data_IF_155596338910
#
_entry.id   IF_155596338910
#
_cell.length_a   1.000
_cell.length_b   1.000
_cell.length_c   1.000
_cell.angle_alpha   90.00
_cell.angle_beta   90.00
_cell.angle_gamma   90.00
#
_symmetry.space_group_name_H-M   'P 1'
#
loop_
_entity.id
_entity.type
_entity.pdbx_description
1 polymer ?
#
# COMPACT_ATOMS: atom_id res chain seq x y z
N UNK A 1 11.11 10.08 -26.95
CA UNK A 1 11.51 10.24 -26.15
C UNK A 1 9.90 10.50 -24.89
N UNK A 2 10.65 9.36 -23.78
CA UNK A 2 9.60 9.47 -22.99
C UNK A 2 10.54 9.69 -21.71
N UNK A 3 9.77 11.47 -21.49
CA UNK A 3 9.49 12.02 -19.75
C UNK A 3 9.57 11.60 -19.12
N UNK A 4 10.18 10.50 -18.25
CA UNK A 4 10.11 10.41 -16.59
C UNK A 4 9.51 10.91 -15.63
N UNK A 5 8.42 11.79 -15.85
CA UNK A 5 8.04 12.23 -14.73
C UNK A 5 7.82 12.01 -13.62
N UNK A 6 8.76 11.95 -12.57
CA UNK A 6 9.41 11.88 -11.37
C UNK A 6 7.81 12.46 -10.15
N UNK A 7 6.60 11.37 -10.12
CA UNK A 7 5.51 12.47 -8.89
C UNK A 7 6.24 12.06 -8.22
N UNK A 8 6.48 12.79 -7.12
CA UNK A 8 6.98 13.23 -5.72
C UNK A 8 5.84 13.11 -4.90
N UNK A 9 5.31 12.09 -3.80
CA UNK A 9 4.17 12.09 -3.16
C UNK A 9 4.89 12.56 -1.75
N UNK A 10 4.22 13.65 -1.27
CA UNK A 10 4.18 14.39 -0.01
C UNK A 10 3.06 13.73 0.62
N UNK A 11 3.06 13.10 1.69
CA UNK A 11 1.90 12.92 2.51
C UNK A 11 2.03 14.11 3.62
N UNK A 12 1.47 14.69 4.04
CA UNK A 12 1.19 15.84 4.88
C UNK A 12 0.41 15.07 5.34
N UNK A 13 0.39 15.64 6.80
CA UNK A 13 -0.82 15.25 7.87
C UNK A 13 -0.86 16.48 8.99
N UNK A 14 -1.98 16.86 9.09
CA UNK A 14 -2.18 17.17 10.09
C UNK A 14 -2.27 16.62 11.78
N UNK A 15 -1.23 17.67 12.61
CA UNK A 15 -1.98 18.02 13.60
C UNK A 15 -1.56 16.69 15.20
N UNK A 16 -2.07 15.65 14.98
CA UNK A 16 -1.59 14.96 16.45
C UNK A 16 -1.10 13.66 16.61
N UNK A 17 -0.27 13.18 15.78
CA UNK A 17 0.75 12.12 16.08
C UNK A 17 1.50 12.18 14.69
N UNK A 18 2.70 13.51 15.06
CA UNK A 18 3.88 13.17 13.96
C UNK A 18 4.76 11.92 13.91
N UNK A 19 4.67 10.95 12.75
CA UNK A 19 5.78 10.28 12.37
C UNK A 19 5.34 10.42 10.88
N UNK A 20 4.93 10.84 9.83
CA UNK A 20 5.14 11.63 8.70
C UNK A 20 6.14 11.41 8.38
N UNK A 21 6.37 10.77 6.93
CA UNK A 21 8.04 10.37 6.16
C UNK A 21 8.14 10.78 5.39
N UNK A 22 8.36 12.12 4.72
CA UNK A 22 8.33 13.04 3.41
C UNK A 22 8.88 11.70 2.28
N UNK A 23 8.51 11.15 1.65
CA UNK A 23 8.46 10.46 0.46
C UNK A 23 9.36 10.88 -0.57
N UNK A 24 9.96 10.76 -0.68
CA UNK A 24 10.36 11.10 -2.57
C UNK A 24 10.91 9.92 -3.02
N UNK A 25 9.79 9.09 -4.18
CA UNK A 25 9.33 7.71 -4.76
C UNK A 25 10.02 8.19 -6.62
N UNK A 26 10.99 7.48 -6.62
CA UNK A 26 11.59 7.28 -7.85
C UNK A 26 11.61 6.14 -8.60
N UNK A 27 10.45 6.34 -9.46
CA UNK A 27 10.72 4.61 -10.29
C UNK A 27 11.82 4.38 -10.88
N UNK A 28 12.62 3.00 -10.85
CA UNK A 28 13.78 2.99 -11.70
C UNK A 28 13.30 1.55 -12.82
N UNK A 29 13.31 2.76 -13.84
CA UNK A 29 12.51 2.22 -15.11
C UNK A 29 12.03 0.54 -14.93
N UNK A 30 10.92 -0.32 -15.20
CA UNK A 30 10.50 -1.65 -15.48
C UNK A 30 9.61 -1.78 -16.19
N UNK A 31 8.60 -1.51 -15.86
CA UNK A 31 7.00 -1.67 -16.21
C UNK A 31 6.77 -1.15 -17.80
N UNK A 32 8.04 -0.51 -17.96
CA UNK A 32 7.85 -0.33 -19.64
C UNK A 32 8.51 -1.90 -20.82
N UNK A 33 8.95 -2.60 -20.11
CA UNK A 33 9.21 -3.70 -21.41
C UNK A 33 8.38 -4.82 -20.38
N UNK A 34 7.49 -5.08 -21.80
CA UNK A 34 6.46 -6.64 -21.38
C UNK A 34 7.40 -7.31 -21.12
N UNK A 35 8.40 -7.84 -20.94
CA UNK A 35 9.40 -8.88 -20.28
C UNK A 35 10.02 -8.55 -18.83
N UNK A 36 9.67 -7.62 -18.81
CA UNK A 36 10.31 -7.31 -17.19
C UNK A 36 10.02 -8.03 -16.18
N UNK A 37 10.68 -9.24 -15.57
CA UNK A 37 10.89 -10.09 -14.38
C UNK A 37 10.60 -9.18 -13.55
N UNK A 38 11.31 -8.29 -13.27
CA UNK A 38 11.75 -7.58 -12.01
C UNK A 38 11.30 -5.99 -12.08
N UNK A 39 10.73 -5.39 -11.29
CA UNK A 39 10.52 -4.09 -10.86
C UNK A 39 10.95 -3.53 -9.82
N UNK A 40 11.46 -2.57 -9.94
CA UNK A 40 12.14 -1.81 -8.51
C UNK A 40 12.27 -0.22 -8.21
N UNK A 41 11.76 -0.06 -7.10
CA UNK A 41 10.89 1.19 -6.95
C UNK A 41 11.53 1.55 -5.46
N UNK A 42 12.86 3.06 -5.07
CA UNK A 42 13.22 2.95 -4.09
C UNK A 42 12.32 4.52 -3.49
N UNK A 43 12.12 4.11 -2.01
CA UNK A 43 11.72 4.86 -1.35
C UNK A 43 12.00 5.75 -0.53
N UNK A 44 12.49 6.76 -0.58
CA UNK A 44 13.52 7.99 0.36
C UNK A 44 12.64 8.59 1.77
N UNK A 45 13.05 7.85 2.80
CA UNK A 45 12.38 8.69 4.06
C UNK A 45 12.59 9.70 4.40
N UNK A 46 12.41 10.50 4.92
CA UNK A 46 12.97 11.91 5.90
C UNK A 46 14.32 11.53 6.18
N UNK A 47 14.24 10.76 6.89
CA UNK A 47 15.64 10.72 7.58
C UNK A 47 17.13 10.05 6.62
N UNK A 48 16.54 10.38 5.21
CA UNK A 48 17.08 9.84 4.08
C UNK A 48 17.64 8.12 4.21
N UNK A 49 17.09 7.55 4.45
CA UNK A 49 16.79 6.37 4.94
C UNK A 49 16.38 5.50 3.33
N UNK A 50 16.89 4.79 2.36
CA UNK A 50 16.43 4.21 1.61
C UNK A 50 15.51 3.10 1.71
N UNK A 51 14.54 2.75 1.22
CA UNK A 51 14.13 1.37 1.22
C UNK A 51 13.40 0.57 -0.15
N UNK A 52 13.74 -0.14 -1.09
CA UNK A 52 13.59 -0.55 -2.35
C UNK A 52 12.43 -2.02 -2.22
N UNK A 53 10.97 -1.04 -2.63
CA UNK A 53 10.42 -2.23 -3.46
C UNK A 53 10.46 -2.48 -4.37
N UNK A 54 9.81 -4.22 -4.53
CA UNK A 54 10.56 -5.08 -5.46
C UNK A 54 9.13 -5.60 -6.01
N UNK A 55 8.46 -5.64 -7.18
CA UNK A 55 8.12 -6.28 -8.02
C UNK A 55 8.68 -7.97 -8.96
N UNK A 56 8.34 -8.84 -8.50
CA UNK A 56 8.83 -9.90 -8.69
C UNK A 56 7.70 -10.40 -10.02
N UNK A 57 7.54 -10.49 -10.92
CA UNK A 57 6.67 -11.86 -11.97
C UNK A 57 7.22 -12.92 -11.96
N UNK A 58 6.22 -13.78 -11.38
CA UNK A 58 6.60 -15.53 -11.53
C UNK A 58 6.06 -15.94 -13.27
N UNK A 59 6.70 -17.25 -13.51
CA UNK A 59 6.31 -17.80 -14.88
C UNK A 59 4.57 -17.67 -15.81
N UNK A 60 3.81 -17.82 -14.40
CA UNK A 60 2.46 -17.47 -14.62
C UNK A 60 1.52 -16.15 -14.92
N UNK A 61 2.81 -15.24 -14.64
CA UNK A 61 2.50 -13.53 -14.63
C UNK A 61 2.07 -13.29 -13.23
N UNK A 62 2.21 -14.05 -12.21
CA UNK A 62 1.46 -13.41 -10.91
C UNK A 62 3.10 -12.70 -10.52
N UNK A 63 2.39 -11.91 -9.62
CA UNK A 63 3.04 -10.81 -9.39
C UNK A 63 3.78 -10.54 -7.93
N UNK A 64 4.95 -11.56 -7.33
CA UNK A 64 5.37 -10.91 -5.30
C UNK A 64 5.69 -9.67 -5.36
N UNK A 65 5.87 -9.30 -4.14
CA UNK A 65 5.74 -8.21 -3.53
C UNK A 65 7.12 -8.11 -2.73
N UNK A 66 7.81 -9.30 -2.64
CA UNK A 66 8.94 -9.11 -2.03
C UNK A 66 8.61 -9.57 -0.06
N UNK A 67 9.34 -8.87 0.52
CA UNK A 67 9.21 -9.26 1.59
C UNK A 67 8.12 -8.29 2.52
N UNK A 68 7.03 -8.45 3.64
CA UNK A 68 5.73 -8.13 4.33
C UNK A 68 6.36 -7.39 5.24
N UNK A 69 7.49 -8.00 6.08
CA UNK A 69 8.21 -7.11 6.95
C UNK A 69 8.54 -5.61 6.42
N UNK A 70 9.25 -5.12 5.31
CA UNK A 70 9.28 -4.63 4.81
C UNK A 70 8.58 -3.07 5.04
N UNK A 71 7.26 -3.16 5.44
CA UNK A 71 6.54 -2.01 5.43
C UNK A 71 6.90 -1.30 6.77
N UNK A 72 6.63 -1.87 7.52
CA UNK A 72 7.42 -1.30 8.83
C UNK A 72 8.57 -0.28 8.91
N UNK A 73 9.65 -0.81 8.06
CA UNK A 73 10.48 -0.05 7.48
C UNK A 73 10.32 1.17 6.71
N UNK A 74 9.02 0.69 5.69
CA UNK A 74 8.71 2.22 4.84
C UNK A 74 8.40 2.81 5.90
N UNK A 75 7.47 2.53 7.00
CA UNK A 75 6.61 3.34 7.51
C UNK A 75 7.90 4.03 8.75
N UNK A 76 9.23 3.92 8.58
CA UNK A 76 10.20 4.56 9.69
C UNK A 76 9.94 4.42 10.78
N UNK A 77 9.36 3.65 11.34
CA UNK A 77 8.86 3.03 12.64
C UNK A 77 10.49 2.33 12.97
N UNK A 78 10.65 2.75 14.27
CA UNK A 78 12.43 2.67 15.50
C UNK A 78 11.88 1.07 15.78
N UNK A 79 13.19 0.96 15.65
CA UNK A 79 13.09 -0.48 16.53
C UNK A 79 12.59 -0.04 18.38
N UNK A 80 11.77 -1.20 19.09
CA UNK A 80 11.19 -0.57 20.08
C UNK A 80 9.82 0.22 20.10
N UNK A 81 9.44 0.95 18.61
CA UNK A 81 8.05 1.96 18.78
C UNK A 81 7.08 0.41 19.17
N UNK A 82 5.90 1.05 19.74
CA UNK A 82 4.84 0.19 20.20
C UNK A 82 4.00 -0.05 19.06
N UNK A 83 3.71 0.93 18.12
CA UNK A 83 2.72 0.80 16.83
C UNK A 83 3.29 -0.49 16.10
N UNK A 84 2.11 -0.85 15.78
CA UNK A 84 2.21 -2.08 14.62
C UNK A 84 1.80 -1.47 13.34
N UNK A 85 3.08 -1.66 12.17
CA UNK A 85 2.88 -1.81 11.22
C UNK A 85 1.79 -2.58 10.55
N UNK A 86 0.94 -1.76 9.51
CA UNK A 86 -1.04 -2.30 9.50
C UNK A 86 -0.65 -2.20 7.95
N UNK A 87 -0.74 -3.19 7.27
CA UNK A 87 -1.25 -2.94 6.00
C UNK A 87 -2.78 -2.88 5.56
N UNK A 88 -3.22 -1.77 5.24
CA UNK A 88 -4.29 -1.22 4.73
C UNK A 88 -5.29 -2.31 4.14
N UNK A 89 -4.50 -2.28 2.58
CA UNK A 89 -4.85 -3.59 1.76
C UNK A 89 -4.36 -4.95 1.96
N UNK A 90 -4.98 -5.76 2.98
CA UNK A 90 -4.64 -6.93 3.43
C UNK A 90 -3.43 -7.46 2.78
N UNK A 91 -2.39 -8.32 3.11
CA UNK A 91 -1.44 -9.28 2.62
C UNK A 91 -2.00 -10.42 1.58
N UNK A 92 -3.31 -10.70 2.79
CA UNK A 92 -3.84 -11.97 1.95
C UNK A 92 -4.24 -11.74 0.92
N UNK A 93 -4.77 -10.60 0.19
CA UNK A 93 -5.15 -10.31 -0.78
C UNK A 93 -4.20 -9.94 -2.12
N UNK A 94 -3.07 -9.99 -1.87
CA UNK A 94 -1.94 -9.37 -2.58
C UNK A 94 -2.27 -10.56 -3.90
N UNK A 95 -2.57 -11.64 -3.98
CA UNK A 95 -3.21 -12.64 -5.08
C UNK A 95 -4.39 -11.99 -6.24
N UNK A 96 -5.09 -11.38 -5.41
CA UNK A 96 -6.40 -10.88 -5.96
C UNK A 96 -5.77 -10.04 -7.48
N UNK A 97 -6.79 -9.85 -8.22
CA UNK A 97 -7.38 -9.78 -9.79
C UNK A 97 -6.87 -7.88 -9.67
N UNK A 98 -7.78 -7.65 -8.92
CA UNK A 98 -7.64 -6.13 -8.98
C UNK A 98 -5.98 -5.37 -7.97
N UNK A 99 -5.43 -6.04 -7.19
CA UNK A 99 -4.06 -5.75 -6.92
C UNK A 99 -3.06 -5.95 -7.78
N UNK A 100 -3.05 -7.42 -8.05
CA UNK A 100 -2.61 -7.88 -9.29
C UNK A 100 -2.70 -6.66 -10.69
N UNK A 101 -3.77 -5.56 -10.62
CA UNK A 101 -3.69 -4.93 -11.80
C UNK A 101 -3.06 -4.09 -11.68
N UNK A 102 -3.39 -3.20 -10.03
CA UNK A 102 -2.79 -2.04 -9.59
C UNK A 102 -1.31 -2.12 -9.63
N UNK A 103 -0.89 -3.26 -8.96
CA UNK A 103 0.82 -3.63 -9.01
C UNK A 103 1.30 -3.01 -10.64
N UNK A 104 0.51 -3.12 -12.01
CA UNK A 104 0.92 -2.98 -12.96
C UNK A 104 1.08 -1.41 -13.37
N UNK A 105 0.49 -1.01 -12.52
CA UNK A 105 0.09 0.53 -12.02
C UNK A 105 1.24 1.33 -11.32
N UNK A 106 2.16 0.73 -10.80
CA UNK A 106 3.21 0.96 -9.70
C UNK A 106 2.22 0.68 -8.04
N UNK A 107 1.66 -0.05 -8.28
CA UNK A 107 0.66 0.07 -6.63
C UNK A 107 1.62 -1.01 -6.01
N UNK A 108 2.12 -0.92 -4.37
CA UNK A 108 3.20 -2.12 -4.09
C UNK A 108 2.78 -2.13 -2.22
N UNK A 109 2.48 -3.69 -2.50
CA UNK A 109 1.95 -3.99 -0.87
C UNK A 109 2.44 -3.27 0.45
N UNK A 110 4.12 -3.00 0.08
CA UNK A 110 4.55 -2.17 1.16
C UNK A 110 4.95 -0.73 0.87
N UNK A 111 4.17 0.05 0.10
CA UNK A 111 4.28 1.37 -0.20
C UNK A 111 3.73 2.19 1.14
N UNK A 112 4.13 2.92 1.34
CA UNK A 112 3.24 3.96 2.17
C UNK A 112 2.04 4.26 2.19
N UNK A 113 1.62 4.64 1.42
CA UNK A 113 0.13 4.51 0.64
C UNK A 113 -1.00 3.52 1.28
N UNK A 114 -0.37 2.48 1.46
CA UNK A 114 -0.69 1.10 2.12
C UNK A 114 -0.61 0.44 3.21
N UNK A 115 0.56 1.31 3.85
CA UNK A 115 0.87 1.68 4.93
C UNK A 115 0.21 2.51 6.26
N UNK A 116 -0.11 1.86 7.05
CA UNK A 116 -0.43 2.78 8.59
C UNK A 116 -0.09 2.12 10.02
N UNK A 117 0.71 2.88 11.11
CA UNK A 117 0.88 2.24 12.24
C UNK A 117 -0.01 2.72 13.25
N UNK A 118 -0.47 1.67 13.73
CA UNK A 118 -1.94 1.07 14.60
C UNK A 118 -1.05 1.29 15.55
N UNK A 119 -2.13 1.92 16.82
CA UNK A 119 -2.00 1.86 18.33
C UNK A 119 -2.24 0.44 18.86
N UNK A 120 -2.04 0.03 19.95
CA UNK A 120 -2.75 -0.81 20.50
C UNK A 120 -3.99 -1.00 20.17
N UNK A 121 -4.69 -0.30 20.59
CA UNK A 121 -6.57 0.01 20.34
C UNK A 121 -6.78 -0.08 19.35
N UNK A 122 -6.22 0.57 18.18
CA UNK A 122 -6.42 0.10 16.68
C UNK A 122 -6.04 -1.24 16.14
N UNK A 123 -4.90 -2.05 16.64
CA UNK A 123 -4.45 -3.18 16.22
C UNK A 123 -5.04 -4.18 17.29
N UNK A 124 -6.63 -4.54 17.60
CA UNK A 124 -6.83 -5.47 18.50
C UNK A 124 -8.09 -5.64 17.44
N UNK A 125 -8.35 -7.15 18.32
CA UNK A 125 -9.30 -7.61 17.51
C UNK A 125 -9.03 -8.98 16.45
N UNK A 126 -9.84 -9.06 15.48
CA UNK A 126 -9.83 -10.64 14.18
C UNK A 126 -9.39 -9.91 12.90
N UNK A 127 -7.88 -10.22 12.39
CA UNK A 127 -7.45 -10.08 11.28
C UNK A 127 -8.43 -10.39 10.37
N UNK A 128 -9.08 -12.03 10.32
CA UNK A 128 -9.55 -12.84 9.73
C UNK A 128 -11.37 -11.74 9.27
N UNK A 129 -11.46 -11.09 9.67
CA UNK A 129 -13.05 -10.06 10.09
C UNK A 129 -12.33 -9.03 9.00
N UNK A 130 -11.72 -8.07 9.38
CA UNK A 130 -10.55 -7.10 8.62
C UNK A 130 -10.76 -7.65 7.30
N UNK A 131 -9.52 -8.73 7.03
CA UNK A 131 -9.16 -8.99 5.84
C UNK A 131 -10.51 -9.68 5.01
N UNK A 132 -11.80 -10.13 5.56
CA UNK A 132 -13.21 -10.07 4.91
C UNK A 132 -13.34 -8.97 4.08
N UNK A 133 -13.41 -7.96 5.47
CA UNK A 133 -14.37 -6.92 4.76
C UNK A 133 -13.46 -5.82 3.48
N UNK A 134 -12.09 -5.93 3.38
CA UNK A 134 -11.53 -5.54 2.29
C UNK A 134 -11.42 -6.12 1.43
N UNK A 135 -11.75 -7.45 1.23
CA UNK A 135 -11.94 -8.27 0.36
C UNK A 135 -13.04 -7.79 -0.52
N UNK A 136 -14.33 -8.08 0.45
CA UNK A 136 -15.37 -7.61 -0.35
C UNK A 136 -15.00 -6.86 -1.12
N UNK A 137 -14.88 -5.21 -0.45
CA UNK A 137 -14.44 -3.98 -1.37
C UNK A 137 -13.67 -4.05 -2.68
N UNK A 138 -12.80 -4.90 -2.21
CA UNK A 138 -11.41 -5.04 -3.68
C UNK A 138 -12.48 -5.62 -4.77
N UNK A 139 -13.31 -7.09 -4.43
CA UNK A 139 -14.06 -7.82 -5.27
C UNK A 139 -15.14 -6.61 -6.03
N UNK A 140 -15.80 -6.24 -5.01
CA UNK A 140 -16.74 -4.62 -5.57
C UNK A 140 -16.51 -4.11 -6.44
N UNK A 141 -15.07 -3.71 -6.18
CA UNK A 141 -14.38 -2.91 -7.51
C UNK A 141 -14.09 -3.65 -8.65
N UNK A 142 -13.52 -4.86 -8.63
CA UNK A 142 -13.06 -5.32 -9.87
C UNK A 142 -14.33 -5.47 -10.39
N UNK A 143 -15.29 -6.03 -9.96
CA UNK A 143 -16.65 -6.08 -10.62
C UNK A 143 -17.27 -5.38 -11.30
N UNK A 144 -17.27 -4.19 -10.82
CA UNK A 144 -17.95 -2.90 -11.26
C UNK A 144 -17.07 -2.51 -12.51
N UNK A 145 -16.22 -2.69 -12.98
CA UNK A 145 -14.87 -2.48 -13.99
C UNK A 145 -13.83 -3.52 -14.13
N UNK A 146 -14.33 -4.61 -14.52
CA UNK A 146 -12.98 -6.08 -14.81
C UNK A 146 -12.13 -5.38 -15.61
N UNK A 147 -12.12 -4.70 -16.93
CA UNK A 147 -11.45 -3.88 -17.81
C UNK A 147 -10.72 -3.16 -17.45
N UNK A 148 -10.68 -2.73 -16.09
CA UNK A 148 -9.47 -1.95 -15.65
C UNK A 148 -8.25 -1.47 -16.16
N UNK A 149 -7.68 -0.28 -16.62
CA UNK A 149 -6.49 -0.36 -17.04
C UNK A 149 -5.79 -0.34 -15.64
N UNK A 150 -4.24 -1.01 -15.45
CA UNK A 150 -3.93 -0.89 -14.31
C UNK A 150 -3.24 0.51 -13.62
N UNK A 151 -3.44 1.63 -13.96
CA UNK A 151 -3.64 3.16 -13.60
C UNK A 151 -5.29 2.94 -12.90
N UNK A 152 -5.91 2.75 -13.17
CA UNK A 152 -7.47 2.73 -12.89
C UNK A 152 -7.53 1.93 -11.81
N UNK A 153 -6.87 0.62 -12.01
CA UNK A 153 -6.94 0.10 -10.59
C UNK A 153 -5.91 0.15 -9.47
N UNK A 154 -4.77 0.86 -10.03
CA UNK A 154 -4.13 1.25 -8.95
C UNK A 154 -4.76 2.36 -8.44
N UNK A 155 -5.71 3.68 -8.89
CA UNK A 155 -6.08 4.60 -8.25
C UNK A 155 -7.01 4.18 -7.41
N UNK A 156 -8.06 3.01 -7.87
CA UNK A 156 -9.33 2.67 -6.94
C UNK A 156 -8.52 1.93 -5.61
N UNK A 157 -7.87 1.51 -5.46
CA UNK A 157 -7.01 0.54 -4.58
C UNK A 157 -6.12 1.84 -3.48
N UNK A 158 -5.61 2.77 -4.08
CA UNK A 158 -5.15 3.83 -3.19
C UNK A 158 -6.19 4.48 -2.89
N UNK A 159 -7.53 4.63 -3.60
CA UNK A 159 -8.64 5.55 -2.95
C UNK A 159 -9.02 4.83 -1.82
N UNK A 160 -9.46 3.39 -1.96
CA UNK A 160 -9.81 2.73 -1.03
C UNK A 160 -8.84 2.82 0.07
N UNK A 161 -7.76 2.53 0.10
CA UNK A 161 -6.92 2.67 1.25
C UNK A 161 -6.66 4.10 1.82
N UNK A 162 -6.58 5.13 0.89
CA UNK A 162 -7.16 6.67 2.03
C UNK A 162 -8.13 6.75 2.53
N UNK A 163 -9.14 6.04 2.08
CA UNK A 163 -10.75 6.19 2.98
C UNK A 163 -10.43 5.39 4.24
N UNK A 164 -10.26 4.14 3.66
CA UNK A 164 -10.20 3.30 5.17
C UNK A 164 -9.05 4.46 6.16
N UNK A 165 -7.76 4.65 5.48
CA UNK A 165 -7.14 5.07 6.94
C UNK A 165 -6.98 6.72 6.88
N UNK A 166 -8.35 7.32 6.48
CA UNK A 166 -9.26 8.41 7.18
C UNK A 166 -10.11 8.12 8.07
N UNK A 167 -10.58 6.69 7.95
CA UNK A 167 -11.54 6.24 8.96
C UNK A 167 -10.62 6.24 10.26
N UNK A 168 -9.70 5.22 10.28
CA UNK A 168 -8.85 5.40 11.37
C UNK A 168 -8.08 5.83 11.56
N UNK A 169 -7.80 6.97 11.12
CA UNK A 169 -7.58 8.36 11.87
C UNK A 169 -8.63 9.50 12.66
N UNK A 170 -10.08 9.39 11.88
CA UNK A 170 -10.99 9.82 12.56
C UNK A 170 -11.54 9.21 14.06
N UNK A 171 -11.07 7.84 14.08
CA UNK A 171 -11.68 6.76 14.79
C UNK A 171 -10.66 6.13 15.61
N UNK A 172 -9.38 7.01 16.24
CA UNK A 172 -8.22 6.70 16.65
C UNK A 172 -8.14 5.56 18.68
N UNK A 173 -9.60 5.26 19.00
CA UNK A 173 -9.44 4.54 20.14
C UNK A 173 -10.54 3.25 19.27
N UNK A 174 -11.16 2.90 18.22
CA UNK A 174 -11.37 2.23 17.76
C UNK A 174 -10.92 1.06 17.14
N UNK A 175 -11.31 -0.50 17.01
CA UNK A 175 -10.44 -1.38 16.76
C UNK A 175 -10.46 -1.18 15.18
N UNK A 176 -9.71 -1.40 13.96
CA UNK A 176 -10.04 -1.36 12.60
C UNK A 176 -10.74 -2.71 12.15
N UNK A 177 -11.55 -3.14 13.13
CA UNK A 177 -12.58 -4.52 12.83
C UNK A 177 -13.62 -3.79 12.99
N UNK A 178 -14.03 -2.42 13.39
CA UNK A 178 -15.05 -1.21 13.35
C UNK A 178 -15.22 -0.76 11.74
N UNK A 179 -13.91 -0.49 11.04
CA UNK A 179 -13.87 0.14 10.15
C UNK A 179 -15.32 0.03 8.98
N UNK A 180 -15.49 1.09 8.53
CA UNK A 180 -16.69 1.35 7.59
C UNK A 180 -15.82 1.54 6.50
N UNK A 181 -16.27 0.50 5.54
CA UNK A 181 -15.91 0.85 4.15
C UNK A 181 -17.07 1.17 2.78
N UNK A 182 -16.49 2.54 2.71
CA UNK A 182 -17.82 2.99 1.55
C UNK A 182 -17.63 2.28 0.40
#
# INVERSE_FOLDING_TARGET
>A
MPTSNGVIYTIQGDGVNATLSFAATIPIAGWTATTAKYVRKTVILSNGAKRTLVWQKNAAGVISFGDRGLLRKVLGLAVGDARKAHHVMPWEHCSEDIIQKAAGGDFHMNELLNGIPLTTAQHSGSHALYNQKVGLKLQELWNLNPNMSSQQAQTAVRNLAAQIKNWIYTHPNESINNVIIP
#
